data_IF_024438814432
#
_entry.id   IF_024438814432
#
_cell.length_a   1.000
_cell.length_b   1.000
_cell.length_c   1.000
_cell.angle_alpha   90.00
_cell.angle_beta   90.00
_cell.angle_gamma   90.00
#
_symmetry.space_group_name_H-M   'P 1'
#
loop_
_entity.id
_entity.type
_entity.pdbx_description
1 polymer ?
#
# COMPACT_ATOMS: atom_id res chain seq x y z
N UNK A 1 17.40 14.78 -15.04
CA UNK A 1 17.01 13.60 -14.01
C UNK A 1 16.05 14.33 -12.85
N UNK A 2 14.63 13.59 -12.84
CA UNK A 2 14.17 13.98 -11.15
C UNK A 2 14.82 13.24 -10.32
N UNK A 3 14.90 13.57 -8.91
CA UNK A 3 15.01 13.26 -8.03
C UNK A 3 15.26 11.75 -7.02
N UNK A 4 13.61 11.31 -7.75
CA UNK A 4 13.24 10.49 -7.41
C UNK A 4 13.68 9.34 -8.38
N UNK A 5 14.04 9.61 -9.53
CA UNK A 5 14.47 8.62 -10.44
C UNK A 5 15.98 8.14 -9.85
N UNK A 6 16.59 9.07 -8.97
CA UNK A 6 17.85 9.06 -8.67
C UNK A 6 18.04 7.96 -7.43
N UNK A 7 16.82 8.11 -6.29
CA UNK A 7 16.76 7.19 -5.63
C UNK A 7 16.27 6.11 -6.17
N UNK A 8 15.11 5.79 -6.86
CA UNK A 8 14.54 4.84 -7.37
C UNK A 8 15.82 3.49 -7.89
N UNK A 9 17.28 4.05 -8.45
CA UNK A 9 18.49 3.48 -9.44
C UNK A 9 19.12 3.08 -8.04
N UNK A 10 19.18 4.22 -6.88
CA UNK A 10 20.29 3.90 -5.92
C UNK A 10 19.24 2.53 -4.59
N UNK A 11 17.78 2.86 -4.53
CA UNK A 11 17.43 1.69 -3.95
C UNK A 11 17.70 0.13 -4.85
N UNK A 12 17.24 0.22 -6.60
CA UNK A 12 17.68 -1.27 -7.15
C UNK A 12 18.91 -1.46 -7.16
N UNK A 13 19.89 -1.09 -6.90
CA UNK A 13 21.84 -1.07 -6.55
C UNK A 13 21.76 -1.63 -5.39
N UNK A 14 21.27 -1.01 -4.56
CA UNK A 14 21.88 -1.50 -2.83
C UNK A 14 20.85 -2.48 -2.62
N UNK A 15 19.43 -2.93 -2.97
CA UNK A 15 18.72 -3.39 -2.50
C UNK A 15 18.53 -4.93 -3.24
N UNK A 16 17.71 -4.48 -4.23
CA UNK A 16 17.84 -5.40 -5.10
C UNK A 16 19.31 -6.38 -5.84
N UNK A 17 19.79 -5.54 -6.45
CA UNK A 17 20.88 -6.19 -6.85
C UNK A 17 22.30 -6.83 -5.93
N UNK A 18 22.27 -5.13 -5.00
CA UNK A 18 23.06 -5.53 -3.89
C UNK A 18 22.93 -6.54 -2.84
N UNK A 19 21.55 -6.41 -2.30
CA UNK A 19 21.09 -7.51 -1.39
C UNK A 19 20.16 -8.65 -1.72
N UNK A 20 20.29 -8.63 -3.06
CA UNK A 20 19.48 -9.73 -3.88
C UNK A 20 18.09 -9.99 -3.10
N UNK A 21 17.27 -8.94 -3.07
CA UNK A 21 16.02 -9.06 -2.21
C UNK A 21 14.84 -9.74 -3.56
N UNK A 22 14.13 -10.97 -3.04
CA UNK A 22 13.75 -11.35 -4.03
C UNK A 22 12.16 -11.33 -3.98
N UNK A 23 12.19 -9.77 -4.41
CA UNK A 23 10.33 -9.28 -3.66
C UNK A 23 10.16 -8.22 -4.42
N UNK A 24 9.39 -7.63 -3.86
CA UNK A 24 8.53 -6.07 -4.36
C UNK A 24 8.84 -5.06 -3.66
N UNK A 25 9.03 -3.77 -4.21
CA UNK A 25 9.70 -2.61 -3.36
C UNK A 25 8.34 -1.84 -3.72
N UNK A 26 7.46 -1.57 -2.94
CA UNK A 26 6.49 -0.49 -2.93
C UNK A 26 6.96 0.63 -1.73
N UNK A 27 7.71 1.56 -3.21
CA UNK A 27 8.20 2.94 -2.67
C UNK A 27 6.96 4.13 -2.80
N UNK A 28 7.14 4.85 -1.95
CA UNK A 28 5.93 6.02 -1.59
C UNK A 28 6.66 7.75 -1.70
N UNK A 29 6.57 8.35 -2.41
CA UNK A 29 7.34 9.91 -2.44
C UNK A 29 6.35 10.94 -2.72
N UNK A 30 6.35 11.36 -0.65
CA UNK A 30 5.67 12.37 -0.79
C UNK A 30 5.77 13.61 -1.49
N UNK A 31 4.94 14.22 -1.90
CA UNK A 31 5.08 15.67 -2.17
C UNK A 31 5.78 16.82 -1.01
N UNK A 32 7.29 17.03 -1.17
CA UNK A 32 8.16 17.77 -0.30
C UNK A 32 9.01 18.39 -1.11
N UNK A 33 9.72 19.59 -0.39
CA UNK A 33 10.47 20.14 -0.37
C UNK A 33 11.65 19.96 -0.21
N UNK A 34 12.93 20.09 -0.41
CA UNK A 34 13.73 19.39 -0.24
C UNK A 34 14.81 18.39 -0.58
N UNK A 35 15.84 17.92 -0.37
CA UNK A 35 16.82 17.09 -1.20
C UNK A 35 16.32 15.32 -0.71
N UNK A 36 16.27 14.55 -2.31
CA UNK A 36 15.82 12.89 -1.55
C UNK A 36 16.64 12.25 -1.93
N UNK A 37 17.15 11.49 -0.76
CA UNK A 37 17.85 10.89 -0.92
C UNK A 37 18.25 9.51 0.25
N UNK A 38 18.80 8.53 0.20
CA UNK A 38 18.36 7.32 0.78
C UNK A 38 18.29 7.58 2.50
N UNK A 39 19.18 8.75 2.95
CA UNK A 39 19.21 9.21 4.60
C UNK A 39 17.06 9.47 5.26
N UNK A 40 16.59 9.88 4.15
CA UNK A 40 15.23 10.03 3.87
C UNK A 40 14.09 8.59 4.27
N UNK A 41 14.46 7.76 3.54
CA UNK A 41 13.87 6.97 3.94
C UNK A 41 13.54 5.70 4.43
N UNK A 42 12.77 5.11 4.71
CA UNK A 42 11.84 4.59 6.14
C UNK A 42 11.96 3.50 5.54
N UNK A 43 11.78 2.63 6.33
CA UNK A 43 11.56 1.26 5.74
C UNK A 43 10.24 0.65 6.94
N UNK A 44 9.26 0.55 6.53
CA UNK A 44 8.04 0.84 7.48
C UNK A 44 6.85 -0.40 6.58
N UNK A 45 6.16 -1.26 7.53
CA UNK A 45 4.70 -1.99 6.83
C UNK A 45 4.02 -1.29 6.38
N UNK A 46 2.91 -1.91 5.70
CA UNK A 46 2.35 -1.13 4.86
C UNK A 46 0.74 -1.19 5.67
N UNK A 47 0.10 0.27 5.50
CA UNK A 47 -1.02 0.33 6.27
C UNK A 47 -2.08 -0.70 5.73
N UNK A 48 -3.00 -1.25 6.33
CA UNK A 48 -4.09 -2.14 5.84
C UNK A 48 -5.34 -0.83 5.73
N UNK A 49 -5.57 -0.41 4.74
CA UNK A 49 -6.70 0.83 4.61
C UNK A 49 -8.18 -0.08 4.38
N UNK A 50 -8.62 0.64 5.41
CA UNK A 50 -10.24 0.45 5.45
C UNK A 50 -10.62 1.82 4.52
N UNK A 51 -11.26 1.61 3.42
CA UNK A 51 -12.53 2.66 2.56
C UNK A 51 -13.82 2.44 3.66
N UNK A 52 -14.04 3.82 3.79
CA UNK A 52 -15.40 3.89 3.96
C UNK A 52 -16.32 3.88 2.82
N UNK A 53 -16.87 3.29 2.23
CA UNK A 53 -17.27 3.23 0.98
C UNK A 53 -18.50 3.07 1.19
N UNK A 54 -19.19 4.62 0.46
CA UNK A 54 -20.89 4.66 0.60
C UNK A 54 -20.74 4.16 -1.11
N UNK A 55 -22.33 3.86 -1.23
CA UNK A 55 -22.73 3.75 -2.75
C UNK A 55 -23.77 4.73 -2.44
N UNK A 56 -23.77 5.52 -3.24
CA UNK A 56 -24.47 6.94 -3.89
C UNK A 56 -25.17 6.44 -5.26
N UNK A 57 -26.47 6.81 -4.80
CA UNK A 57 -27.27 6.53 -6.42
C UNK A 57 -27.40 8.27 -6.90
N UNK A 58 -27.22 8.32 -8.02
CA UNK A 58 -27.37 9.57 -8.70
C UNK A 58 -28.63 9.70 -9.41
N UNK A 59 -29.06 10.72 -9.91
CA UNK A 59 -30.20 10.33 -10.72
C UNK A 59 -30.08 10.15 -12.00
N UNK A 60 -31.70 9.02 -12.47
CA UNK A 60 -31.63 8.68 -13.72
C UNK A 60 -31.63 9.55 -14.65
N UNK A 61 -30.37 9.21 -15.43
CA UNK A 61 -30.33 9.79 -17.25
C UNK A 61 -30.73 8.61 -17.48
N UNK A 62 -32.23 9.00 -18.61
CA UNK A 62 -32.40 8.19 -19.46
C UNK A 62 -33.25 6.89 -18.99
N UNK A 63 -34.01 7.07 -18.06
CA UNK A 63 -34.28 5.80 -17.13
C UNK A 63 -33.32 4.63 -16.88
N UNK A 64 -32.03 4.93 -16.63
CA UNK A 64 -30.83 4.09 -16.26
C UNK A 64 -30.55 4.41 -14.59
N UNK A 65 -30.54 3.27 -13.73
CA UNK A 65 -30.32 3.62 -12.98
C UNK A 65 -28.48 3.81 -12.96
N UNK A 66 -27.88 5.14 -12.13
CA UNK A 66 -26.59 4.97 -12.28
C UNK A 66 -26.61 5.31 -10.62
N UNK A 67 -25.09 4.56 -10.19
CA UNK A 67 -24.44 4.33 -8.92
C UNK A 67 -22.99 4.85 -9.05
N UNK A 68 -22.97 5.83 -7.72
CA UNK A 68 -21.15 6.04 -7.70
C UNK A 68 -21.02 5.80 -6.39
N UNK A 69 -19.57 5.06 -6.83
CA UNK A 69 -19.27 4.93 -4.82
C UNK A 69 -18.57 5.91 -4.55
N UNK A 70 -18.91 6.46 -3.68
CA UNK A 70 -17.86 7.34 -3.03
C UNK A 70 -17.18 7.08 -1.75
N UNK A 71 -16.21 7.85 -0.94
CA UNK A 71 -15.56 6.66 -0.14
C UNK A 71 -14.03 7.66 0.70
N UNK A 72 -13.71 8.36 1.31
CA UNK A 72 -12.88 8.68 1.95
C UNK A 72 -12.10 7.40 2.33
N UNK A 73 -10.66 7.65 2.68
CA UNK A 73 -9.97 7.01 3.30
C UNK A 73 -9.80 7.84 4.52
N UNK A 74 -10.28 6.42 5.60
CA UNK A 74 -10.23 7.56 6.85
C UNK A 74 -8.54 7.13 7.36
N UNK A 75 -7.72 8.32 7.11
CA UNK A 75 -6.57 8.38 7.54
C UNK A 75 -6.36 8.70 9.28
N UNK A 76 -7.27 8.84 9.99
CA UNK A 76 -6.89 9.46 11.50
C UNK A 76 -6.36 8.63 12.63
N UNK A 77 -6.88 7.04 12.13
CA UNK A 77 -6.66 6.51 12.93
C UNK A 77 -5.81 5.09 12.32
N UNK A 78 -4.57 5.64 11.16
CA UNK A 78 -3.72 5.12 11.11
C UNK A 78 -2.71 4.39 11.75
N UNK A 79 -2.66 2.88 12.02
CA UNK A 79 -1.37 2.96 12.96
C UNK A 79 -0.03 3.48 13.10
N UNK A 80 0.35 3.94 13.75
CA UNK A 80 1.90 4.33 13.90
C UNK A 80 2.45 3.43 13.46
N UNK A 81 3.93 4.15 12.64
CA UNK A 81 4.87 3.49 12.12
C UNK A 81 4.24 2.28 10.83
N UNK A 82 3.38 3.07 9.96
CA UNK A 82 2.76 2.64 8.74
C UNK A 82 3.39 3.79 7.86
N UNK A 83 3.08 3.01 6.86
CA UNK A 83 3.42 3.77 5.40
C UNK A 83 2.78 5.08 5.42
N UNK A 84 1.55 5.03 5.33
CA UNK A 84 0.20 6.35 5.68
C UNK A 84 0.84 7.30 6.80
N UNK A 85 1.30 6.93 8.09
CA UNK A 85 1.87 7.26 8.91
C UNK A 85 3.00 8.53 8.67
N UNK A 86 3.77 7.74 8.42
CA UNK A 86 5.09 8.11 7.74
C UNK A 86 4.70 9.37 6.56
N UNK A 87 3.85 9.15 5.55
CA UNK A 87 4.14 9.70 4.79
C UNK A 87 3.36 10.78 4.76
N UNK A 88 2.63 10.93 5.87
CA UNK A 88 1.46 12.27 6.50
C UNK A 88 2.85 13.28 7.08
N UNK A 89 3.72 12.54 7.87
CA UNK A 89 5.20 13.61 8.23
C UNK A 89 5.85 13.96 7.08
N UNK A 90 5.32 13.84 6.04
CA UNK A 90 6.56 14.20 5.07
C UNK A 90 7.97 13.31 4.43
N UNK A 91 7.69 11.96 4.98
CA UNK A 91 8.69 11.13 5.38
C UNK A 91 8.56 10.03 3.74
N UNK A 92 9.58 9.72 3.02
CA UNK A 92 9.80 8.85 1.92
C UNK A 92 9.64 7.40 2.85
N UNK A 93 8.72 6.62 2.53
CA UNK A 93 8.49 4.89 2.60
C UNK A 93 8.80 4.35 1.88
N UNK A 94 9.88 3.29 2.27
CA UNK A 94 9.79 1.79 1.23
C UNK A 94 9.29 1.00 2.20
N UNK A 95 8.48 -0.10 1.77
CA UNK A 95 7.48 -1.51 2.34
C UNK A 95 7.95 -2.59 1.50
N UNK A 96 8.95 -3.79 1.99
CA UNK A 96 8.98 -4.82 0.81
C UNK A 96 7.63 -5.46 1.01
N UNK A 97 7.83 -6.16 0.23
CA UNK A 97 6.35 -6.99 -0.39
C UNK A 97 6.84 -8.31 -0.91
N UNK A 98 5.98 -9.73 -0.75
CA UNK A 98 6.53 -10.93 -0.87
C UNK A 98 5.98 -10.78 -2.39
N UNK A 99 6.11 -11.77 -3.36
CA UNK A 99 5.28 -12.35 -4.21
C UNK A 99 4.30 -13.12 -4.17
N UNK A 100 4.25 -13.97 -3.31
CA UNK A 100 3.37 -15.06 -2.35
C UNK A 100 2.17 -14.24 -1.48
N UNK A 101 1.15 -14.17 -2.38
CA UNK A 101 0.17 -13.88 -1.23
C UNK A 101 -0.67 -15.21 -0.39
N UNK A 102 -0.57 -16.37 -0.43
CA UNK A 102 -1.40 -17.31 -0.23
C UNK A 102 -1.14 -17.30 1.21
N UNK A 103 -1.84 -16.93 2.22
CA UNK A 103 -2.38 -17.23 3.11
C UNK A 103 -2.25 -18.93 3.51
N UNK A 104 -0.87 -19.37 3.58
CA UNK A 104 -0.53 -20.94 3.70
C UNK A 104 -1.08 -21.46 5.23
N UNK A 105 -0.76 -20.46 6.28
CA UNK A 105 -1.17 -20.99 7.79
C UNK A 105 -2.84 -21.32 8.16
N UNK A 106 -3.45 -20.61 7.17
CA UNK A 106 -4.88 -21.08 7.29
C UNK A 106 -5.61 -22.26 6.28
N UNK A 107 -4.50 -22.63 5.07
CA UNK A 107 -5.33 -23.29 3.96
C UNK A 107 -5.98 -24.32 4.82
N UNK A 108 -5.34 -25.43 5.54
CA UNK A 108 -6.03 -26.61 6.06
C UNK A 108 -6.89 -26.05 7.41
N UNK A 109 -7.12 -24.97 7.78
CA UNK A 109 -8.41 -24.41 8.89
C UNK A 109 -9.36 -24.34 7.42
N UNK A 110 -9.59 -23.66 6.29
CA UNK A 110 -10.54 -22.97 5.38
C UNK A 110 -10.83 -24.96 4.41
N UNK A 111 -9.57 -25.74 4.68
CA UNK A 111 -10.22 -26.60 4.06
C UNK A 111 -10.84 -27.86 4.66
N UNK A 112 -10.64 -27.68 6.48
CA UNK A 112 -12.07 -28.37 7.02
C UNK A 112 -12.93 -27.76 7.24
N UNK A 113 -13.12 -26.43 7.33
CA UNK A 113 -14.72 -25.84 6.87
C UNK A 113 -15.47 -26.15 6.52
N UNK A 114 -14.43 -25.95 4.48
CA UNK A 114 -15.53 -26.28 3.43
C UNK A 114 -15.85 -27.84 3.35
N UNK A 115 -15.12 -28.96 3.97
CA UNK A 115 -15.52 -30.36 4.31
C UNK A 115 -16.08 -30.84 5.84
N UNK A 116 -16.36 -29.99 6.28
CA UNK A 116 -16.47 -30.52 7.69
C UNK A 116 -17.47 -29.65 9.01
N UNK A 117 -17.65 -28.45 8.10
CA UNK A 117 -18.14 -27.25 8.77
C UNK A 117 -19.63 -27.18 8.76
N UNK A 118 -20.30 -28.46 8.58
CA UNK A 118 -21.66 -28.46 8.58
C UNK A 118 -22.37 -28.75 10.14
#
# INVERSE_FOLDING_TARGET
>A
MCSSDLLVTKLIDSVIVGGKFPGILNLNVPARNGEITLENVVVVPQTVQIYNNVILKKSDLDGAACFRVVGDIDMTDAPKNTDVAHIREGHITVTPLRWQQTATAVMETVENLIHNGH
#
